data_IF_811801326022
#
_entry.id   IF_811801326022
#
_cell.length_a   1.000
_cell.length_b   1.000
_cell.length_c   1.000
_cell.angle_alpha   90.00
_cell.angle_beta   90.00
_cell.angle_gamma   90.00
#
_symmetry.space_group_name_H-M   'P 1'
#
loop_
_entity.id
_entity.type
_entity.pdbx_description
1 polymer ?
#
# COMPACT_ATOMS: atom_id res chain seq x y z
N UNK A 1 -15.68 7.76 -7.03
CA UNK A 1 -14.39 7.63 -8.16
C UNK A 1 -13.34 6.56 -7.48
N UNK A 2 -12.17 6.14 -8.43
CA UNK A 2 -11.71 5.04 -7.24
C UNK A 2 -10.26 5.71 -7.51
N UNK A 3 -9.55 5.98 -6.29
CA UNK A 3 -7.80 6.32 -6.45
C UNK A 3 -7.24 5.23 -5.56
N UNK A 4 -5.72 5.59 -6.80
CA UNK A 4 -5.01 4.56 -6.32
C UNK A 4 -3.53 5.39 -5.44
N UNK A 5 -3.31 5.87 -4.27
CA UNK A 5 -2.60 6.49 -3.49
C UNK A 5 -1.17 5.81 -3.64
N UNK A 6 0.03 6.35 -3.60
CA UNK A 6 1.22 5.73 -3.94
C UNK A 6 2.39 6.37 -2.51
N UNK A 7 2.90 5.59 -1.37
CA UNK A 7 3.51 6.29 -0.25
C UNK A 7 4.40 5.38 -0.06
N UNK A 8 5.68 6.02 0.39
CA UNK A 8 6.48 4.87 1.50
C UNK A 8 5.87 4.84 3.13
N UNK A 9 4.87 5.49 3.26
CA UNK A 9 4.46 4.81 4.78
C UNK A 9 3.07 4.86 4.93
N UNK A 10 2.53 3.77 5.92
CA UNK A 10 1.44 4.11 6.35
C UNK A 10 1.30 3.59 7.67
N UNK A 11 0.55 4.27 8.57
CA UNK A 11 0.14 3.75 9.61
C UNK A 11 -0.94 2.16 9.87
N UNK A 12 -0.95 1.17 10.93
CA UNK A 12 0.21 0.86 11.60
C UNK A 12 1.22 0.64 11.27
N UNK A 13 1.83 0.18 9.85
CA UNK A 13 2.72 -0.89 9.57
C UNK A 13 4.08 -0.06 9.56
N UNK A 14 4.39 1.03 9.06
CA UNK A 14 5.00 1.51 8.55
C UNK A 14 4.97 3.17 8.87
N UNK A 15 6.22 3.52 9.76
CA UNK A 15 5.12 4.82 10.60
C UNK A 15 6.88 5.50 10.76
N UNK A 16 7.43 6.44 10.12
CA UNK A 16 8.72 7.74 10.24
C UNK A 16 7.96 8.95 10.51
N UNK A 17 7.00 9.07 10.12
CA UNK A 17 6.22 10.64 10.28
C UNK A 17 4.64 10.94 10.02
N UNK A 18 4.30 12.22 9.85
CA UNK A 18 3.02 12.19 9.89
C UNK A 18 2.13 12.05 8.79
N UNK A 19 2.90 11.70 7.74
CA UNK A 19 2.65 10.66 6.23
C UNK A 19 1.76 9.73 6.23
N UNK A 20 2.37 8.63 7.67
CA UNK A 20 1.45 7.33 7.72
C UNK A 20 0.21 7.07 8.04
N UNK A 21 -0.21 8.19 8.85
CA UNK A 21 -0.86 8.57 9.49
C UNK A 21 -2.12 9.12 9.03
N UNK A 22 -1.80 10.23 8.14
CA UNK A 22 -2.77 10.65 6.58
C UNK A 22 -2.49 9.62 5.71
N UNK A 23 -1.74 8.96 5.76
CA UNK A 23 -1.92 7.82 4.44
C UNK A 23 -2.86 6.58 5.39
N UNK A 24 -2.59 6.24 6.54
CA UNK A 24 -4.09 5.67 7.63
C UNK A 24 -5.17 5.71 7.14
N UNK A 25 -5.32 6.93 7.40
CA UNK A 25 -6.73 7.94 7.99
C UNK A 25 -7.33 7.93 6.68
N UNK A 26 -6.67 8.40 5.58
CA UNK A 26 -7.85 9.10 4.55
C UNK A 26 -8.41 8.53 3.76
N UNK A 27 -8.16 6.68 3.60
CA UNK A 27 -9.13 6.29 2.80
C UNK A 27 -10.53 6.34 3.48
N UNK A 28 -10.39 5.90 4.60
CA UNK A 28 -11.34 6.16 6.26
C UNK A 28 -12.25 7.34 5.91
N UNK A 29 -11.76 8.22 5.75
CA UNK A 29 -12.05 10.13 5.92
C UNK A 29 -12.80 10.12 4.38
N UNK A 30 -12.60 9.62 2.92
CA UNK A 30 -12.89 9.43 1.65
C UNK A 30 -14.29 8.95 1.04
N UNK A 31 -14.02 7.41 1.69
CA UNK A 31 -15.36 6.84 2.09
C UNK A 31 -17.13 7.33 1.87
N UNK A 32 -17.06 8.23 2.59
CA UNK A 32 -18.60 9.01 2.69
C UNK A 32 -18.75 9.53 1.42
N UNK A 33 -17.08 9.89 1.05
CA UNK A 33 -17.89 11.48 -0.27
C UNK A 33 -17.74 10.12 -1.37
N UNK A 34 -17.89 8.95 -1.10
CA UNK A 34 -18.37 8.38 -2.71
C UNK A 34 -17.00 7.89 -3.80
N UNK A 35 -15.85 8.46 -2.54
CA UNK A 35 -14.33 7.69 -3.07
C UNK A 35 -13.52 6.51 -2.61
N UNK A 36 -13.06 5.41 -3.52
CA UNK A 36 -12.70 4.20 -2.88
C UNK A 36 -11.45 4.54 -2.71
N UNK A 37 -10.33 4.66 -2.37
CA UNK A 37 -8.95 4.42 -2.09
C UNK A 37 -8.44 3.36 -1.86
N UNK A 38 -7.13 3.16 -2.54
CA UNK A 38 -6.13 2.12 -1.81
C UNK A 38 -4.91 2.78 -1.75
N UNK A 39 -4.17 2.24 -0.84
CA UNK A 39 -2.68 2.89 -0.89
C UNK A 39 -1.94 1.47 -1.17
N UNK A 40 -1.01 2.13 -1.83
CA UNK A 40 0.48 0.97 -2.00
C UNK A 40 1.74 1.64 -1.26
N UNK A 41 2.25 0.77 -0.72
CA UNK A 41 3.58 0.86 0.02
C UNK A 41 4.70 0.37 -0.42
N UNK A 42 5.63 0.24 -0.27
CA UNK A 42 7.01 -0.70 -1.02
C UNK A 42 6.48 -1.90 0.46
N UNK A 43 6.82 -3.24 -0.44
CA UNK A 43 6.99 -4.61 0.71
C UNK A 43 8.19 -4.40 1.26
N UNK A 44 8.43 -3.66 2.74
CA UNK A 44 9.23 -3.34 3.93
C UNK A 44 9.24 -5.00 4.30
N UNK A 45 10.08 -5.01 5.09
CA UNK A 45 9.74 -6.65 6.24
C UNK A 45 8.76 -6.50 6.74
N UNK A 46 8.44 -5.33 7.76
CA UNK A 46 7.06 -5.18 8.55
C UNK A 46 6.02 -5.28 8.01
N UNK A 47 5.62 -5.04 6.44
CA UNK A 47 4.69 -4.85 5.74
C UNK A 47 4.53 -6.11 5.33
N UNK A 48 5.71 -7.21 4.64
CA UNK A 48 5.37 -8.16 4.04
C UNK A 48 5.07 -9.32 5.28
N UNK A 49 5.76 -9.25 6.71
CA UNK A 49 4.60 -9.70 7.96
C UNK A 49 3.49 -9.56 8.31
N UNK A 50 3.51 -8.49 7.90
CA UNK A 50 1.56 -8.03 8.24
C UNK A 50 0.67 -8.22 7.44
N UNK A 51 0.89 -9.16 5.97
CA UNK A 51 0.41 -9.79 4.96
C UNK A 51 -0.21 -11.32 5.15
N UNK A 52 -0.95 -11.60 5.64
CA UNK A 52 -1.07 -12.91 6.07
C UNK A 52 -1.40 -14.28 5.17
N UNK A 53 -2.21 -13.39 4.20
CA UNK A 53 -2.76 -13.97 3.28
C UNK A 53 -3.08 -13.05 1.42
N UNK A 54 -1.98 -12.90 1.65
CA UNK A 54 -1.77 -11.85 0.18
C UNK A 54 -2.11 -12.42 -1.27
N UNK A 55 -2.34 -12.52 -2.07
CA UNK A 55 -2.60 -11.91 -3.51
C UNK A 55 -1.48 -11.43 -4.28
N UNK A 56 -0.86 -12.60 -5.14
CA UNK A 56 -0.08 -12.04 -6.57
C UNK A 56 -1.16 -11.04 -6.91
N UNK A 57 -1.46 -9.81 -7.38
CA UNK A 57 -2.11 -9.22 -8.58
C UNK A 57 -1.36 -8.98 -9.35
N UNK A 58 -0.08 -8.52 -9.56
CA UNK A 58 1.20 -8.71 -10.83
C UNK A 58 2.26 -9.18 -10.75
N UNK A 59 2.82 -9.83 -11.39
CA UNK A 59 4.26 -10.15 -11.81
C UNK A 59 4.99 -9.99 -12.91
N UNK A 60 6.14 -9.30 -12.36
CA UNK A 60 6.50 -9.02 -13.17
C UNK A 60 8.04 -9.21 -13.03
N UNK A 61 8.80 -10.26 -14.01
CA UNK A 61 9.69 -11.32 -13.94
C UNK A 61 11.16 -10.59 -14.21
N UNK A 62 10.90 -9.84 -15.20
CA UNK A 62 12.27 -8.45 -15.22
C UNK A 62 11.78 -7.38 -15.18
N UNK A 63 11.76 -6.70 -13.90
CA UNK A 63 11.78 -5.43 -13.70
C UNK A 63 13.45 -4.47 -12.97
N UNK A 64 13.78 -4.26 -14.03
CA UNK A 64 15.36 -3.30 -13.46
C UNK A 64 16.70 -4.48 -13.50
N UNK A 65 16.12 -5.92 -13.91
CA UNK A 65 17.18 -6.77 -13.73
C UNK A 65 16.62 -7.66 -12.85
N UNK A 66 15.82 -7.41 -12.14
CA UNK A 66 15.39 -8.52 -11.15
C UNK A 66 13.58 -8.78 -11.74
N UNK A 67 12.99 -10.10 -10.51
CA UNK A 67 11.68 -10.35 -10.46
C UNK A 67 11.44 -9.33 -9.60
N UNK A 68 9.76 -8.92 -9.74
CA UNK A 68 9.01 -7.91 -8.85
C UNK A 68 7.68 -8.24 -8.96
N UNK A 69 6.93 -8.12 -7.99
CA UNK A 69 5.28 -8.61 -7.47
C UNK A 69 4.52 -7.56 -7.05
N UNK A 70 3.32 -6.81 -7.21
CA UNK A 70 2.19 -6.23 -6.30
C UNK A 70 1.87 -7.31 -6.03
N UNK A 71 1.55 -7.46 -4.37
CA UNK A 71 1.19 -8.28 -3.42
C UNK A 71 -0.40 -6.91 -3.35
N UNK A 72 -1.68 -7.78 -3.12
CA UNK A 72 -2.83 -7.40 -2.51
C UNK A 72 -3.62 -8.19 -1.72
#
# INVERSE_FOLDING_TARGET
>A
MRVLSVTSEVFPVVKTGGLADVAGALPGALRPHGIEMRTVVPGYPSVMEAMEDAGVALAVPDLFGGPARVLS
#
